data_IF_805840343620
#
_entry.id   IF_805840343620
#
_cell.length_a   1.000
_cell.length_b   1.000
_cell.length_c   1.000
_cell.angle_alpha   90.00
_cell.angle_beta   90.00
_cell.angle_gamma   90.00
#
_symmetry.space_group_name_H-M   'P 1'
#
loop_
_entity.id
_entity.type
_entity.pdbx_description
1 polymer ?
#
# COMPACT_ATOMS: atom_id res chain seq x y z
N UNK A 1 -6.26 0.52 2.31
CA UNK A 1 -6.29 0.02 1.46
C UNK A 1 -7.19 -1.17 0.53
N UNK A 2 -8.21 -1.95 0.89
CA UNK A 2 -9.37 -2.61 0.79
C UNK A 2 -9.64 -1.93 -0.91
N UNK A 3 -10.41 -1.12 -0.56
CA UNK A 3 -11.10 -0.13 -1.60
C UNK A 3 -10.13 0.85 -2.70
N UNK A 4 -8.95 1.48 -2.69
CA UNK A 4 -8.08 1.29 -3.47
C UNK A 4 -7.59 0.22 -4.17
N UNK A 5 -7.47 -0.91 -3.61
CA UNK A 5 -7.46 -2.22 -4.43
C UNK A 5 -8.52 -2.89 -4.91
N UNK A 6 -9.58 -2.54 -4.84
CA UNK A 6 -10.52 -2.76 -5.90
C UNK A 6 -11.19 -1.88 -6.45
N UNK A 7 -10.86 -0.72 -6.41
CA UNK A 7 -10.82 0.58 -7.25
C UNK A 7 -9.49 0.21 -8.81
N UNK A 8 -8.43 -0.14 -8.20
CA UNK A 8 -7.72 -0.34 -9.41
C UNK A 8 -8.04 -1.66 -10.36
N UNK A 9 -8.30 -2.71 -9.67
CA UNK A 9 -9.38 -4.10 -10.21
C UNK A 9 -9.94 -3.47 -10.92
N UNK A 10 -11.25 -2.50 -10.94
CA UNK A 10 -12.07 -2.27 -11.32
C UNK A 10 -11.65 -1.50 -12.69
N UNK A 11 -10.88 -0.33 -12.69
CA UNK A 11 -10.73 0.32 -13.40
C UNK A 11 -9.28 -0.58 -14.81
N UNK A 12 -8.72 -1.61 -14.52
CA UNK A 12 -8.26 -2.43 -15.09
C UNK A 12 -9.30 -3.09 -16.15
N UNK A 13 -10.30 -3.36 -15.23
CA UNK A 13 -10.99 -4.24 -16.12
C UNK A 13 -12.37 -3.31 -16.94
N UNK A 14 -11.67 -1.97 -17.12
CA UNK A 14 -12.47 -1.36 -17.76
C UNK A 14 -13.68 -0.38 -17.55
N UNK A 15 -13.71 -0.63 -15.97
CA UNK A 15 -15.08 0.03 -15.77
C UNK A 15 -14.33 1.57 -15.36
N UNK A 16 -15.95 2.65 -15.41
CA UNK A 16 -15.42 3.87 -14.93
C UNK A 16 -15.37 3.94 -13.38
N UNK A 17 -14.43 4.08 -12.33
CA UNK A 17 -14.57 4.19 -11.40
C UNK A 17 -14.40 5.15 -10.57
N UNK A 18 -15.29 6.28 -9.49
CA UNK A 18 -15.19 6.97 -8.80
C UNK A 18 -14.61 6.53 -7.41
N UNK A 19 -14.32 7.05 -6.65
CA UNK A 19 -13.37 6.76 -4.97
C UNK A 19 -13.64 7.89 -4.02
N UNK A 20 -14.25 7.56 -3.07
CA UNK A 20 -14.67 8.37 -2.06
C UNK A 20 -14.07 8.15 -0.44
N UNK A 21 -13.52 8.90 0.00
CA UNK A 21 -12.31 8.81 1.58
C UNK A 21 -12.91 10.14 2.32
N UNK A 22 -13.27 9.77 3.16
CA UNK A 22 -14.17 10.32 4.43
C UNK A 22 -12.99 11.54 5.38
N UNK A 23 -11.42 10.85 5.02
CA UNK A 23 -10.08 11.36 5.78
C UNK A 23 -10.06 12.44 4.74
N UNK A 24 -8.52 13.33 4.90
CA UNK A 24 -8.14 14.37 4.42
C UNK A 24 -7.14 13.78 3.49
N UNK A 25 -6.17 12.51 3.89
CA UNK A 25 -5.88 11.49 3.03
C UNK A 25 -6.15 10.37 2.73
N UNK A 26 -5.71 9.54 2.37
CA UNK A 26 -6.40 8.42 1.42
C UNK A 26 -5.44 7.29 1.91
N UNK A 27 -5.62 5.84 2.29
CA UNK A 27 -4.51 4.83 2.63
C UNK A 27 -5.13 4.52 3.84
N UNK A 28 -6.15 4.84 4.56
CA UNK A 28 -6.74 4.27 6.27
C UNK A 28 -5.37 3.79 6.85
N UNK A 29 -5.64 2.60 7.40
CA UNK A 29 -4.71 2.51 8.69
C UNK A 29 -2.74 2.30 7.54
N UNK A 30 -2.81 2.36 6.11
CA UNK A 30 -1.66 2.05 5.43
C UNK A 30 -1.30 3.79 4.76
N UNK A 31 -1.07 4.43 5.96
CA UNK A 31 -0.07 5.77 5.21
C UNK A 31 0.63 6.29 6.40
N UNK A 32 1.36 7.19 5.64
CA UNK A 32 2.66 8.06 6.75
C UNK A 32 1.89 9.27 6.88
N UNK A 33 2.54 9.94 8.19
CA UNK A 33 1.74 11.61 8.59
C UNK A 33 3.21 11.92 9.11
N UNK A 34 3.37 13.16 9.01
CA UNK A 34 4.60 14.01 9.70
C UNK A 34 3.77 14.35 10.81
N UNK A 35 4.27 13.74 12.02
CA UNK A 35 4.26 14.39 13.60
C UNK A 35 5.21 15.84 13.67
N UNK A 36 4.18 16.90 14.36
CA UNK A 36 4.79 18.21 14.50
C UNK A 36 5.66 18.10 15.77
N UNK A 37 5.16 17.26 16.70
CA UNK A 37 5.80 17.44 17.96
C UNK A 37 7.13 16.78 18.26
N UNK A 38 6.86 15.22 17.24
CA UNK A 38 8.37 14.71 16.77
C UNK A 38 9.01 14.98 16.03
N UNK A 39 9.00 16.04 15.03
CA UNK A 39 9.39 16.23 14.22
C UNK A 39 10.13 15.07 13.23
N UNK A 40 8.88 14.54 12.62
CA UNK A 40 9.14 13.15 11.86
C UNK A 40 8.30 12.74 11.04
N UNK A 41 8.57 11.96 10.37
CA UNK A 41 6.57 11.12 9.24
C UNK A 41 6.90 9.69 10.57
N UNK A 42 5.54 9.33 11.18
CA UNK A 42 4.96 8.27 11.63
C UNK A 42 4.46 7.73 10.75
N UNK A 43 4.45 6.20 10.57
CA UNK A 43 3.44 5.57 9.85
C UNK A 43 2.17 4.74 10.57
N UNK A 44 1.30 4.61 10.24
CA UNK A 44 -0.09 4.69 11.24
C UNK A 44 -0.08 3.12 11.09
N UNK A 45 0.74 2.30 11.08
CA UNK A 45 0.82 0.29 11.48
C UNK A 45 2.16 -0.14 11.26
N UNK A 46 2.29 -1.35 10.95
CA UNK A 46 3.51 -2.22 10.89
C UNK A 46 2.64 -2.40 9.42
N UNK A 47 3.68 -2.16 8.70
CA UNK A 47 2.86 -2.87 6.94
C UNK A 47 3.77 -3.66 6.51
N UNK A 48 3.86 -4.76 7.46
CA UNK A 48 4.54 -6.22 7.19
C UNK A 48 3.73 -7.45 6.18
N UNK A 49 4.54 -7.61 5.37
CA UNK A 49 4.05 -8.24 4.03
C UNK A 49 4.64 -9.60 3.93
N UNK A 50 4.53 -11.09 4.02
CA UNK A 50 4.78 -11.69 3.63
C UNK A 50 5.26 -12.01 1.95
N UNK A 51 6.49 -12.48 1.65
CA UNK A 51 7.20 -12.30 0.38
C UNK A 51 5.88 -13.52 -0.57
N UNK A 52 5.65 -14.35 0.22
CA UNK A 52 4.53 -15.03 -1.03
C UNK A 52 2.83 -14.25 -1.11
N UNK A 53 2.72 -13.44 -0.97
CA UNK A 53 2.20 -12.79 -0.88
C UNK A 53 1.85 -11.74 -2.76
N UNK A 54 1.51 -13.00 -3.73
CA UNK A 54 1.30 -12.63 -5.35
C UNK A 54 0.48 -11.33 -5.44
N UNK A 55 -0.65 -11.35 -4.35
CA UNK A 55 -1.66 -10.19 -5.00
C UNK A 55 -0.93 -8.83 -4.54
N UNK A 56 0.00 -8.84 -3.68
CA UNK A 56 0.87 -7.48 -3.31
C UNK A 56 1.62 -7.31 -4.48
N UNK A 57 2.69 -8.09 -4.94
CA UNK A 57 3.11 -7.86 -5.96
C UNK A 57 2.96 -7.43 -7.09
N UNK A 58 1.18 -8.20 -7.47
CA UNK A 58 0.94 -7.73 -8.37
C UNK A 58 0.34 -6.41 -8.34
N UNK A 59 -0.61 -6.23 -7.68
CA UNK A 59 -0.84 -4.17 -7.39
C UNK A 59 -0.01 -3.62 -7.20
N UNK A 60 1.54 -3.84 -6.73
CA UNK A 60 2.36 -2.95 -6.76
C UNK A 60 3.00 -2.78 -8.03
N UNK A 61 3.26 -3.71 -9.26
CA UNK A 61 3.28 -3.89 -10.26
C UNK A 61 2.35 -3.14 -11.28
N UNK A 62 1.18 -3.17 -10.78
CA UNK A 62 -0.04 -2.34 -11.56
C UNK A 62 0.06 -1.25 -11.61
N UNK A 63 0.18 -0.63 -10.06
CA UNK A 63 0.74 0.91 -10.04
C UNK A 63 2.05 1.25 -10.38
N UNK A 64 2.75 0.26 -10.77
CA UNK A 64 3.95 1.01 -11.10
C UNK A 64 4.88 1.50 -10.04
N UNK A 65 4.84 0.67 -8.85
CA UNK A 65 5.61 0.77 -7.30
C UNK A 65 6.69 -0.54 -7.31
N UNK A 66 6.65 -1.28 -7.91
CA UNK A 66 7.62 -2.71 -7.79
C UNK A 66 8.87 -2.30 -6.73
N UNK A 67 9.54 -1.09 -7.28
CA UNK A 67 10.93 -0.57 -5.98
C UNK A 67 10.48 -0.26 -4.80
N UNK A 68 9.37 -0.03 -4.25
CA UNK A 68 8.64 0.35 -3.37
C UNK A 68 8.50 -0.23 -1.87
N UNK A 69 8.86 -1.84 -2.32
CA UNK A 69 9.16 -2.49 -1.20
C UNK A 69 10.17 -3.34 -0.92
N UNK A 70 10.81 -2.99 0.17
CA UNK A 70 11.89 -3.34 1.17
C UNK A 70 11.72 -4.93 1.47
N UNK A 71 12.57 -5.71 1.42
CA UNK A 71 12.71 -7.16 2.23
C UNK A 71 14.17 -7.04 2.07
N UNK A 72 14.71 -8.67 2.84
CA UNK A 72 15.90 -9.30 2.68
C UNK A 72 15.93 -10.19 1.16
N UNK A 73 16.96 -10.30 0.90
CA UNK A 73 17.34 -10.68 -0.78
C UNK A 73 17.16 -11.85 -0.64
N UNK A 74 17.18 -13.22 0.54
CA UNK A 74 16.99 -14.37 0.67
C UNK A 74 15.78 -14.68 2.17
N UNK A 75 15.47 -15.90 2.25
CA UNK A 75 14.78 -15.81 3.58
C UNK A 75 16.38 -16.65 4.34
N UNK A 76 16.22 -16.38 5.86
CA UNK A 76 16.77 -16.99 6.77
C UNK A 76 16.30 -17.49 7.53
N UNK A 77 16.44 -18.88 8.00
CA UNK A 77 15.64 -20.06 8.72
C UNK A 77 16.47 -20.48 9.86
N UNK A 78 17.87 -19.83 10.37
CA UNK A 78 18.02 -20.37 11.80
C UNK A 78 18.08 -20.45 12.89
#
# INVERSE_FOLDING_TARGET
MAGLSAAVELTRAGFAVDFSESATQAGGRCRSYHDAQLGRVIDNGNHLVLSGNRAVARYLATIGASDRLSGPDHADFA
#
